data_IF_854361757502
#
_entry.id   IF_854361757502
#
_cell.length_a   1.000
_cell.length_b   1.000
_cell.length_c   1.000
_cell.angle_alpha   90.00
_cell.angle_beta   90.00
_cell.angle_gamma   90.00
#
_symmetry.space_group_name_H-M   'P 1'
#
loop_
_entity.id
_entity.type
_entity.pdbx_description
1 polymer ?
#
# COMPACT_ATOMS: atom_id res chain seq x y z
N UNK A 1 -19.64 -40.43 -10.55
CA UNK A 1 -18.32 -40.79 -11.05
C UNK A 1 -18.15 -39.47 -11.92
N UNK A 2 -18.21 -38.09 -11.36
CA UNK A 2 -18.35 -37.45 -12.83
C UNK A 2 -17.01 -36.25 -12.69
N UNK A 3 -16.49 -36.58 -14.11
CA UNK A 3 -15.17 -36.00 -14.40
C UNK A 3 -13.71 -36.01 -14.43
N UNK A 4 -13.92 -37.69 -15.58
CA UNK A 4 -12.21 -38.11 -15.93
C UNK A 4 -11.39 -37.33 -16.53
N UNK A 5 -11.99 -36.38 -17.50
CA UNK A 5 -11.43 -35.78 -18.65
C UNK A 5 -11.10 -34.17 -18.95
N UNK A 6 -12.06 -33.46 -17.72
CA UNK A 6 -11.72 -31.94 -17.24
C UNK A 6 -10.75 -31.98 -16.10
N UNK A 7 -10.42 -33.13 -15.21
CA UNK A 7 -9.52 -32.92 -14.34
C UNK A 7 -8.06 -32.70 -14.24
N UNK A 8 -7.44 -32.74 -15.06
CA UNK A 8 -6.02 -32.78 -15.30
C UNK A 8 -6.04 -31.03 -15.23
N UNK A 9 -6.90 -30.46 -16.31
CA UNK A 9 -7.02 -28.83 -16.43
C UNK A 9 -7.51 -27.82 -15.37
N UNK A 10 -8.32 -28.72 -14.47
CA UNK A 10 -8.94 -27.79 -13.63
C UNK A 10 -8.18 -28.04 -12.58
N UNK A 11 -7.02 -29.19 -12.17
CA UNK A 11 -6.09 -28.98 -11.72
C UNK A 11 -4.47 -28.19 -11.76
N UNK A 12 -4.03 -28.77 -13.01
CA UNK A 12 -3.37 -27.30 -13.94
C UNK A 12 -4.00 -26.30 -13.50
N UNK A 13 -4.73 -25.78 -13.66
CA UNK A 13 -5.43 -24.04 -13.03
C UNK A 13 -4.99 -23.88 -11.98
N UNK A 14 -5.77 -25.27 -10.89
CA UNK A 14 -5.39 -24.53 -9.57
C UNK A 14 -3.76 -24.66 -8.84
N UNK A 15 -3.24 -25.55 -9.89
CA UNK A 15 -1.78 -25.40 -8.85
C UNK A 15 -1.19 -23.77 -9.63
N UNK A 16 -1.53 -23.69 -11.17
CA UNK A 16 -1.19 -22.13 -11.28
C UNK A 16 -1.27 -21.13 -10.21
N UNK A 17 -2.82 -21.00 -10.30
CA UNK A 17 -3.25 -19.92 -9.01
C UNK A 17 -2.88 -20.50 -7.42
N UNK A 18 -2.87 -21.64 -7.45
CA UNK A 18 -2.31 -21.29 -5.99
C UNK A 18 -0.06 -21.00 -5.56
N UNK A 19 0.12 -21.90 -6.79
CA UNK A 19 1.31 -20.93 -7.20
C UNK A 19 1.62 -19.16 -7.08
N UNK A 20 0.78 -18.91 -8.02
CA UNK A 20 0.46 -17.26 -8.29
C UNK A 20 0.73 -16.54 -6.62
N UNK A 21 -0.48 -17.19 -5.39
CA UNK A 21 -1.30 -16.90 -4.50
C UNK A 21 0.16 -17.03 -3.25
N UNK A 22 1.12 -18.10 -3.70
CA UNK A 22 2.39 -18.28 -2.92
C UNK A 22 3.34 -17.23 -3.10
N UNK A 23 3.20 -17.18 -4.79
CA UNK A 23 4.44 -15.50 -5.03
C UNK A 23 4.14 -14.63 -4.17
N UNK A 24 2.53 -13.88 -4.20
CA UNK A 24 2.08 -13.30 -4.10
C UNK A 24 2.05 -13.06 -2.19
N UNK A 25 2.00 -14.01 -1.45
CA UNK A 25 2.07 -14.14 0.08
C UNK A 25 3.59 -13.51 -0.11
N UNK A 26 4.63 -14.28 -0.63
CA UNK A 26 6.39 -14.62 -0.49
C UNK A 26 6.67 -12.90 -0.65
N UNK A 27 6.13 -12.38 -1.74
CA UNK A 27 6.54 -10.81 -2.39
C UNK A 27 6.13 -9.41 -1.53
N UNK A 28 4.84 -9.79 -0.87
CA UNK A 28 4.15 -8.00 -0.08
C UNK A 28 5.04 -8.28 0.83
N UNK A 29 5.55 -9.32 2.14
CA UNK A 29 6.17 -8.56 3.22
C UNK A 29 7.83 -8.26 3.17
N UNK A 30 8.22 -8.63 2.11
CA UNK A 30 9.69 -8.58 1.58
C UNK A 30 9.64 -6.93 0.85
N UNK A 31 9.08 -6.98 -0.12
CA UNK A 31 8.77 -5.52 -0.96
C UNK A 31 8.30 -4.14 -0.03
N UNK A 32 7.43 -4.61 1.17
CA UNK A 32 7.20 -3.78 1.73
C UNK A 32 8.22 -3.37 3.18
N UNK A 33 9.20 -4.35 3.79
CA UNK A 33 10.07 -3.88 4.57
C UNK A 33 11.33 -3.74 3.78
N UNK A 34 11.50 -3.81 2.59
CA UNK A 34 12.37 -3.09 1.70
C UNK A 34 12.34 -1.61 1.40
N UNK A 35 11.10 -1.44 1.07
CA UNK A 35 10.68 -0.43 0.39
C UNK A 35 10.36 0.87 1.43
N UNK A 36 10.27 0.43 3.17
CA UNK A 36 10.27 1.63 4.06
C UNK A 36 11.66 1.65 4.23
N UNK A 37 12.73 0.73 4.51
CA UNK A 37 14.08 0.53 4.25
C UNK A 37 14.81 1.60 3.34
N UNK A 38 14.35 1.32 2.56
CA UNK A 38 14.83 2.54 0.99
C UNK A 38 14.68 3.85 1.26
N UNK A 39 13.10 3.93 1.98
CA UNK A 39 13.30 5.32 2.20
C UNK A 39 14.11 6.16 3.48
N UNK A 40 14.66 4.92 3.91
CA UNK A 40 15.96 6.07 4.63
C UNK A 40 17.47 6.80 4.08
N UNK A 41 17.33 6.20 2.93
CA UNK A 41 18.50 6.82 1.94
C UNK A 41 17.94 8.00 1.66
N UNK A 42 17.16 8.38 1.82
CA UNK A 42 16.10 9.67 0.97
C UNK A 42 16.74 10.98 2.05
N UNK A 43 17.32 10.46 3.46
CA UNK A 43 18.04 11.15 4.40
C UNK A 43 19.06 11.29 4.41
N UNK A 44 19.91 9.94 4.65
CA UNK A 44 20.95 9.92 4.33
C UNK A 44 21.82 8.48 3.36
N UNK A 45 22.46 8.37 2.48
CA UNK A 45 23.19 7.62 1.44
C UNK A 45 23.92 6.85 2.44
N UNK A 46 24.38 7.22 3.05
CA UNK A 46 24.96 5.88 4.16
C UNK A 46 24.81 4.62 4.57
N UNK A 47 23.08 4.57 4.65
CA UNK A 47 22.59 3.47 4.81
C UNK A 47 22.43 2.59 3.25
N UNK A 48 23.12 3.12 2.05
CA UNK A 48 22.50 2.15 0.57
C UNK A 48 23.65 0.63 1.14
N UNK A 49 24.68 0.38 1.70
CA UNK A 49 25.21 -1.16 1.81
C UNK A 49 24.41 -2.03 2.73
N UNK A 50 23.62 -0.76 3.44
CA UNK A 50 22.81 -1.80 4.65
C UNK A 50 21.72 -2.01 4.55
N UNK A 51 20.81 -1.59 3.20
CA UNK A 51 19.46 -1.53 3.09
C UNK A 51 19.20 -3.26 2.99
N UNK A 52 19.57 -4.14 2.26
CA UNK A 52 19.45 -5.68 1.80
C UNK A 52 19.26 -6.41 3.17
N UNK A 53 20.74 -5.96 4.28
CA UNK A 53 21.10 -7.14 5.20
C UNK A 53 19.74 -6.43 6.50
N UNK A 54 19.25 -4.76 6.40
CA UNK A 54 18.59 -4.76 7.28
C UNK A 54 17.31 -5.33 7.15
N UNK A 55 16.86 -5.43 5.72
CA UNK A 55 15.90 -5.63 5.05
C UNK A 55 15.42 -7.61 5.60
N UNK A 56 16.37 -8.11 5.32
CA UNK A 56 16.61 -9.13 5.93
C UNK A 56 16.41 -9.29 7.43
N UNK A 57 17.28 -8.77 8.16
CA UNK A 57 17.10 -9.06 9.83
C UNK A 57 15.42 -8.72 10.51
N UNK A 58 15.11 -7.57 9.78
CA UNK A 58 13.61 -7.14 10.22
C UNK A 58 12.71 -8.27 10.06
N UNK A 59 13.04 -8.80 8.43
CA UNK A 59 12.07 -9.72 8.06
C UNK A 59 12.27 -11.40 9.17
N UNK A 60 13.13 -11.51 9.28
CA UNK A 60 13.41 -12.49 10.53
C UNK A 60 12.81 -12.60 12.03
N UNK A 61 13.49 -10.92 12.57
CA UNK A 61 12.81 -10.59 13.86
C UNK A 61 11.16 -10.59 13.55
N UNK A 62 10.71 -9.89 12.61
CA UNK A 62 8.91 -10.21 12.57
C UNK A 62 8.94 -11.71 12.12
N UNK A 63 8.81 -11.79 11.30
CA UNK A 63 8.40 -13.67 11.00
C UNK A 63 9.00 -14.61 12.28
N UNK A 64 9.97 -14.39 13.25
CA UNK A 64 10.05 -15.20 14.19
C UNK A 64 8.89 -14.55 15.48
N UNK A 65 8.45 -13.94 15.31
CA UNK A 65 7.78 -12.76 17.18
C UNK A 65 6.24 -13.73 16.61
N UNK A 66 6.18 -14.26 15.27
CA UNK A 66 4.49 -14.67 15.00
C UNK A 66 4.69 -16.39 15.40
N UNK A 67 5.09 -16.96 16.09
CA UNK A 67 5.20 -17.81 16.93
C UNK A 67 4.20 -17.94 18.07
N UNK A 68 4.58 -16.31 18.69
CA UNK A 68 3.76 -15.44 19.87
C UNK A 68 2.20 -15.33 19.46
N UNK A 69 1.99 -15.89 18.17
CA UNK A 69 0.60 -15.53 18.05
C UNK A 69 -0.27 -14.37 17.28
N UNK A 70 -0.99 -14.67 16.42
CA UNK A 70 -1.67 -13.08 15.93
C UNK A 70 -2.06 -12.14 16.61
N UNK A 71 -2.83 -12.56 17.67
CA UNK A 71 -3.89 -12.06 18.54
C UNK A 71 -2.55 -10.94 19.71
N UNK A 72 -1.68 -11.62 20.41
CA UNK A 72 -0.33 -10.85 20.79
C UNK A 72 0.47 -9.61 19.91
N UNK A 73 0.26 -10.60 18.55
CA UNK A 73 1.09 -9.34 17.56
C UNK A 73 0.28 -8.02 17.21
N UNK A 74 -1.09 -8.70 17.06
CA UNK A 74 -2.19 -7.27 16.44
C UNK A 74 -2.63 -6.32 18.14
N UNK A 75 -2.17 -6.61 19.41
CA UNK A 75 -2.15 -5.54 20.19
C UNK A 75 -1.19 -4.78 19.93
N UNK A 76 -0.07 -4.94 19.72
CA UNK A 76 1.54 -3.92 19.44
C UNK A 76 1.10 -3.41 18.28
N UNK A 77 0.83 -4.05 17.38
CA UNK A 77 0.98 -3.70 15.75
C UNK A 77 -0.16 -2.33 15.44
N UNK A 78 -0.84 -2.53 16.32
CA UNK A 78 -2.52 -2.07 16.03
C UNK A 78 -2.90 -0.67 16.28
N UNK A 79 -2.14 -0.24 17.33
CA UNK A 79 -1.66 1.06 18.05
C UNK A 79 -0.46 1.99 17.41
N UNK A 80 0.77 0.78 16.91
CA UNK A 80 1.75 1.31 15.89
C UNK A 80 1.05 1.78 14.43
N UNK A 81 0.46 1.09 13.92
CA UNK A 81 -0.26 1.05 12.60
C UNK A 81 -1.27 2.97 12.92
N UNK A 82 -2.24 2.82 13.72
CA UNK A 82 -2.55 3.88 13.90
C UNK A 82 -1.71 5.21 14.14
N UNK A 83 -1.09 5.00 14.83
CA UNK A 83 0.10 5.99 14.98
C UNK A 83 0.43 6.62 13.79
N UNK A 84 0.85 5.41 12.74
CA UNK A 84 1.87 5.74 11.52
C UNK A 84 0.31 6.65 10.52
N UNK A 85 -1.07 6.10 10.26
CA UNK A 85 -2.19 6.43 9.74
C UNK A 85 -2.17 8.15 10.05
N UNK A 86 -1.85 8.12 11.30
CA UNK A 86 -2.21 9.86 12.07
C UNK A 86 -1.39 10.86 11.38
N UNK A 87 0.65 9.88 11.75
CA UNK A 87 1.49 10.70 11.26
C UNK A 87 0.78 11.02 9.40
N UNK A 88 0.75 10.24 8.72
CA UNK A 88 1.16 10.67 7.34
C UNK A 88 -0.51 11.82 7.00
N UNK A 89 -1.39 11.29 8.01
CA UNK A 89 -2.78 12.01 7.65
C UNK A 89 -2.29 13.88 8.01
N UNK A 90 -1.77 13.92 9.21
CA UNK A 90 -1.24 15.04 9.38
C UNK A 90 -0.07 15.70 8.52
N UNK A 91 0.97 15.14 8.15
CA UNK A 91 1.62 15.51 7.04
C UNK A 91 1.05 15.93 5.91
N UNK A 92 -0.02 15.27 5.39
CA UNK A 92 -0.69 15.31 4.04
C UNK A 92 -1.95 16.86 4.27
N UNK A 93 -2.21 16.95 5.51
CA UNK A 93 -3.06 18.13 6.33
C UNK A 93 -2.32 19.13 5.71
N UNK A 94 -1.19 19.53 6.58
CA UNK A 94 -0.17 20.64 6.35
C UNK A 94 0.03 21.12 5.09
N UNK A 95 -0.04 20.08 3.86
CA UNK A 95 0.46 20.54 2.61
C UNK A 95 -0.80 21.08 1.71
N UNK A 96 -1.91 20.13 1.90
CA UNK A 96 -3.04 20.64 1.36
C UNK A 96 -3.41 22.25 2.07
N UNK A 97 -3.37 22.47 3.17
CA UNK A 97 -3.83 23.92 4.11
C UNK A 97 -2.66 25.05 3.17
N UNK A 98 -1.32 24.76 2.78
CA UNK A 98 -0.57 25.38 1.94
C UNK A 98 -1.51 25.41 0.36
N UNK A 99 -1.87 24.57 0.00
CA UNK A 99 -2.30 24.66 -1.48
C UNK A 99 -3.62 24.31 -1.59
N UNK A 100 -4.21 24.34 -1.20
CA UNK A 100 -5.43 24.57 -1.48
C UNK A 100 -6.27 23.97 -2.82
N UNK A 101 -5.59 24.38 -4.00
CA UNK A 101 -6.33 23.96 -5.37
C UNK A 101 -6.11 22.81 -5.52
N UNK A 102 -5.57 21.45 -4.73
CA UNK A 102 -5.31 20.46 -4.63
C UNK A 102 -6.71 19.77 -4.34
N UNK A 103 -7.52 20.62 -3.87
CA UNK A 103 -8.98 20.08 -3.85
C UNK A 103 -9.92 19.95 -5.10
N UNK A 104 -9.44 20.58 -5.74
CA UNK A 104 -10.47 20.75 -7.19
C UNK A 104 -9.91 19.52 -7.79
N UNK A 105 -8.73 18.80 -7.30
CA UNK A 105 -8.33 17.39 -8.35
C UNK A 105 -9.56 16.00 -8.21
N UNK A 106 -10.43 16.27 -7.07
CA UNK A 106 -11.71 15.50 -6.98
C UNK A 106 -12.91 15.64 -8.09
N UNK A 107 -12.64 17.03 -8.97
CA UNK A 107 -13.18 16.91 -9.88
C UNK A 107 -13.06 15.89 -10.91
N UNK A 108 -13.87 15.36 -11.64
CA UNK A 108 -13.88 14.02 -12.93
C UNK A 108 -12.93 14.80 -14.03
N UNK A 109 -13.12 16.09 -14.54
CA UNK A 109 -12.85 17.25 -15.39
C UNK A 109 -11.35 16.41 -15.43
N UNK A 110 -10.65 16.42 -14.67
CA UNK A 110 -9.33 16.46 -14.25
C UNK A 110 -8.73 14.91 -14.65
N UNK A 111 -9.32 13.71 -14.88
CA UNK A 111 -8.93 12.36 -15.05
C UNK A 111 -9.38 12.36 -16.66
N UNK A 112 -10.78 12.88 -17.41
CA UNK A 112 -11.01 12.94 -18.30
C UNK A 112 -10.20 13.71 -19.45
N UNK A 113 -9.49 15.04 -18.66
CA UNK A 113 -8.80 16.17 -19.71
C UNK A 113 -7.27 14.98 -19.74
N UNK A 114 -6.73 14.07 -18.73
CA UNK A 114 -5.37 13.49 -18.83
C UNK A 114 -5.94 12.45 -19.37
N UNK A 115 -6.60 11.49 -19.47
CA UNK A 115 -6.92 10.88 -20.76
C UNK A 115 -7.23 10.83 -21.99
N UNK A 116 -7.43 12.27 -22.31
CA UNK A 116 -7.84 12.53 -23.60
C UNK A 116 -6.38 13.33 -24.50
N UNK A 117 -5.90 14.35 -23.41
CA UNK A 117 -4.47 14.71 -23.39
C UNK A 117 -3.14 13.73 -23.57
N UNK A 118 -3.02 12.70 -22.83
CA UNK A 118 -1.97 12.02 -22.62
C UNK A 118 -2.50 10.66 -22.70
N UNK A 119 -3.07 10.13 -23.75
CA UNK A 119 -3.60 8.76 -23.55
C UNK A 119 -2.57 7.70 -23.42
N UNK A 120 -1.45 7.39 -23.97
CA UNK A 120 -0.32 6.66 -23.65
C UNK A 120 0.05 6.52 -22.17
N UNK A 121 0.29 7.79 -21.52
CA UNK A 121 0.73 7.68 -20.27
C UNK A 121 -0.23 7.33 -19.45
N UNK A 122 -1.62 7.79 -19.23
CA UNK A 122 -2.57 7.49 -18.47
C UNK A 122 -3.58 6.27 -18.83
N UNK A 123 -3.13 5.26 -19.72
CA UNK A 123 -3.02 4.09 -20.07
C UNK A 123 -2.66 3.46 -18.74
N UNK A 124 -0.84 3.79 -18.73
CA UNK A 124 0.09 3.15 -17.42
C UNK A 124 0.12 3.73 -16.24
N UNK A 125 -0.61 4.64 -16.66
CA UNK A 125 -0.84 5.06 -15.00
C UNK A 125 -2.16 4.92 -14.06
N UNK A 126 -3.07 4.24 -14.98
CA UNK A 126 -4.56 3.96 -14.84
C UNK A 126 -4.19 2.40 -14.42
N UNK A 127 -3.18 1.78 -15.15
CA UNK A 127 -3.02 0.23 -15.13
C UNK A 127 -2.21 0.20 -13.66
N UNK A 128 -1.18 1.09 -13.13
CA UNK A 128 -0.19 1.08 -11.90
C UNK A 128 -1.27 1.90 -10.75
N UNK A 129 -2.60 2.67 -10.79
CA UNK A 129 -3.50 2.39 -9.89
C UNK A 129 -4.16 1.16 -9.76
N UNK A 130 -4.28 0.62 -10.67
CA UNK A 130 -5.25 -0.69 -10.47
C UNK A 130 -4.34 -1.53 -9.90
N UNK A 131 -3.03 -1.77 -10.46
CA UNK A 131 -2.45 -2.89 -9.81
C UNK A 131 -2.07 -2.27 -7.68
N UNK A 132 -2.01 -0.99 -7.68
CA UNK A 132 -1.87 -0.82 -6.26
C UNK A 132 -3.45 -1.28 -5.31
N UNK A 133 -4.40 -1.45 -5.94
CA UNK A 133 -6.07 -2.47 -4.96
C UNK A 133 -5.09 -3.98 -4.98
N UNK A 134 -4.38 -3.96 -4.08
CA UNK A 134 -3.93 -5.52 -3.15
C UNK A 134 -4.68 -5.50 -1.93
N UNK A 135 -4.42 -6.89 -1.61
CA UNK A 135 -4.92 -7.01 0.05
C UNK A 135 -6.33 -7.25 -0.08
N UNK A 136 -7.08 -6.54 -0.77
CA UNK A 136 -8.64 -6.97 -0.53
C UNK A 136 -8.77 -8.49 0.60
N UNK A 137 -8.08 -8.82 -0.63
CA UNK A 137 -8.07 -11.14 -0.66
C UNK A 137 -7.78 -11.12 1.08
N UNK A 138 -7.31 -10.86 1.75
CA UNK A 138 -6.22 -10.85 2.83
C UNK A 138 -7.52 -9.93 4.11
N UNK A 139 -7.93 -8.87 3.46
CA UNK A 139 -8.76 -8.28 4.36
C UNK A 139 -10.10 -9.43 4.41
N UNK A 140 -10.97 -10.05 3.21
CA UNK A 140 -11.67 -10.89 3.16
C UNK A 140 -11.40 -12.27 4.02
N UNK A 141 -10.34 -12.93 4.37
CA UNK A 141 -9.85 -13.92 5.10
C UNK A 141 -10.29 -13.33 6.19
N UNK A 142 -9.51 -12.08 6.94
CA UNK A 142 -9.77 -11.38 8.08
C UNK A 142 -11.34 -11.65 9.03
N UNK A 143 -11.96 -11.20 7.63
CA UNK A 143 -13.60 -11.24 7.73
C UNK A 143 -13.80 -12.12 9.19
N UNK A 144 -13.33 -13.41 9.42
CA UNK A 144 -13.51 -14.77 10.15
C UNK A 144 -13.78 -14.39 10.78
N UNK A 145 -12.56 -13.69 11.18
CA UNK A 145 -11.79 -13.30 12.89
C UNK A 145 -12.30 -12.63 13.69
N UNK A 146 -11.98 -11.41 12.73
CA UNK A 146 -12.23 -10.14 13.21
C UNK A 146 -14.04 -9.47 13.34
N UNK A 147 -14.45 -10.14 12.34
CA UNK A 147 -16.26 -9.52 11.91
C UNK A 147 -16.21 -8.25 11.21
N UNK A 148 -17.41 -8.18 10.34
CA UNK A 148 -17.37 -7.12 9.54
C UNK A 148 -17.14 -5.44 9.83
N UNK A 149 -18.10 -5.46 11.35
CA UNK A 149 -18.10 -4.10 11.87
C UNK A 149 -16.86 -3.55 12.51
N UNK A 150 -15.89 -4.02 12.95
CA UNK A 150 -15.01 -3.82 13.35
C UNK A 150 -13.75 -3.48 12.18
N UNK A 151 -14.08 -4.04 10.96
CA UNK A 151 -13.13 -3.81 10.06
C UNK A 151 -13.67 -2.65 9.28
N UNK A 152 -14.65 -2.38 9.00
CA UNK A 152 -15.49 -0.99 8.62
C UNK A 152 -15.41 0.29 9.39
N UNK A 153 -15.49 0.13 10.60
CA UNK A 153 -15.53 1.33 11.37
C UNK A 153 -13.35 1.48 11.23
N UNK A 154 -12.88 0.50 11.44
CA UNK A 154 -11.24 1.17 11.52
C UNK A 154 -10.92 1.88 10.09
N UNK A 155 -11.20 0.99 8.84
CA UNK A 155 -11.48 1.22 7.67
C UNK A 155 -11.91 3.16 7.49
N UNK A 156 -13.11 3.45 7.55
CA UNK A 156 -13.68 4.59 7.03
C UNK A 156 -13.59 5.99 8.31
N UNK A 157 -13.01 5.19 9.65
CA UNK A 157 -12.49 6.40 10.80
C UNK A 157 -11.00 6.68 10.48
N UNK A 158 -10.55 5.77 10.23
CA UNK A 158 -8.62 6.42 10.39
C UNK A 158 -8.41 6.25 8.99
N UNK A 159 -8.09 5.01 8.46
CA UNK A 159 -7.87 4.40 7.63
C UNK A 159 -7.73 5.35 5.97
N UNK A 160 -8.97 5.21 5.98
CA UNK A 160 -9.34 6.06 4.67
C UNK A 160 -9.15 7.56 4.85
N UNK A 161 -9.78 8.05 5.69
CA UNK A 161 -9.01 9.38 5.83
C UNK A 161 -7.90 10.43 5.92
N UNK A 162 -7.34 9.14 6.77
CA UNK A 162 -5.60 9.40 6.35
C UNK A 162 -4.77 9.26 5.24
N UNK A 163 -5.53 8.09 4.72
CA UNK A 163 -4.87 8.02 3.22
C UNK A 163 -5.53 9.44 2.21
N UNK A 164 -6.63 9.26 2.09
CA UNK A 164 -7.01 10.56 1.36
C UNK A 164 -6.15 11.48 1.76
N UNK A 165 -6.08 12.60 2.95
CA UNK A 165 -5.51 13.70 3.21
C UNK A 165 -3.66 13.15 2.87
N UNK A 166 -3.21 12.31 2.92
CA UNK A 166 -1.88 11.75 2.43
C UNK A 166 -1.73 11.89 1.20
N UNK A 167 -2.07 10.78 -0.37
CA UNK A 167 -2.71 11.35 -1.33
C UNK A 167 -2.96 12.39 -1.55
N UNK A 168 -3.89 13.63 -1.23
CA UNK A 168 -4.14 14.81 -1.76
C UNK A 168 -2.48 15.66 -1.15
N UNK A 169 -2.68 15.46 0.10
CA UNK A 169 -1.26 16.35 0.73
C UNK A 169 0.41 16.09 0.05
N UNK A 170 0.29 14.80 -0.90
CA UNK A 170 1.69 14.35 -1.73
C UNK A 170 0.91 15.26 -3.70
N UNK A 171 0.03 15.55 -3.75
CA UNK A 171 -0.06 15.93 -4.56
C UNK A 171 -0.26 17.52 -4.94
N UNK A 172 -0.41 18.18 -3.66
CA UNK A 172 -0.34 20.00 -3.49
C UNK A 172 1.17 19.72 -3.08
N UNK A 173 2.32 18.78 -2.78
CA UNK A 173 3.47 19.51 -2.36
C UNK A 173 4.21 19.00 -3.69
N UNK A 174 3.55 18.28 -4.72
CA UNK A 174 3.73 18.03 -6.32
C UNK A 174 3.84 19.53 -6.87
N UNK A 175 2.56 19.63 -6.82
CA UNK A 175 1.87 21.43 -7.31
C UNK A 175 3.00 22.47 -6.98
N UNK A 176 3.38 22.47 -5.77
CA UNK A 176 4.16 23.70 -5.30
C UNK A 176 5.60 23.59 -5.67
N UNK A 177 6.40 22.39 -6.34
CA UNK A 177 7.38 21.89 -6.15
C UNK A 177 7.42 22.23 -8.00
N UNK A 178 6.35 22.85 -8.75
CA UNK A 178 6.41 22.65 -10.05
C UNK A 178 6.61 21.34 -10.86
N UNK A 179 5.78 20.30 -9.89
CA UNK A 179 6.02 18.60 -10.83
C UNK A 179 7.29 18.48 -10.54
N UNK A 180 8.71 19.13 -9.99
CA UNK A 180 9.90 18.25 -10.13
C UNK A 180 9.91 17.89 -8.24
N UNK A 181 9.86 16.54 -8.32
CA UNK A 181 10.12 15.79 -6.75
C UNK A 181 10.44 14.52 -6.82
N UNK A 182 11.43 13.76 -6.13
CA UNK A 182 11.87 12.68 -6.23
C UNK A 182 11.32 11.27 -5.79
N UNK A 183 11.15 11.68 -3.94
CA UNK A 183 9.89 10.60 -3.47
C UNK A 183 8.98 11.77 -2.60
N UNK A 184 7.79 12.10 -3.24
CA UNK A 184 6.88 12.64 -2.48
C UNK A 184 6.01 12.64 -1.19
N UNK A 185 6.52 11.13 -1.20
CA UNK A 185 6.38 10.64 0.11
C UNK A 185 6.80 11.03 1.79
N UNK A 186 8.34 10.65 1.30
CA UNK A 186 9.46 10.91 2.10
C UNK A 186 9.96 13.11 2.22
N UNK A 187 9.68 13.41 1.26
CA UNK A 187 9.75 14.54 1.16
C UNK A 187 8.84 15.91 1.45
N UNK A 188 7.82 15.46 2.17
CA UNK A 188 6.67 15.81 2.47
C UNK A 188 7.15 16.10 4.29
#
# INVERSE_FOLDING_TARGET
NSFPTRSAVILGIGIVGASLFFGDAVITPAISVLSAVEGMNVVTPTFQPYVVPLTLAILAILFSAQRFGTGGVALIFGPITAVWFLAIGLSGLNHIIADPEILLAVSPHYIVAFLINSPDVAFVTIGAIFLAVTGAEALYADLGHFGRKPIVLAWLAIVFPCLLLNYAGQGAFVLAKNGVVGHPFFEM
#
